data_IF_154517819469
#
_entry.id   IF_154517819469
#
_cell.length_a   1.000
_cell.length_b   1.000
_cell.length_c   1.000
_cell.angle_alpha   90.00
_cell.angle_beta   90.00
_cell.angle_gamma   90.00
#
_symmetry.space_group_name_H-M   'P 1'
#
loop_
_entity.id
_entity.type
_entity.pdbx_description
1 polymer ?
#
# COMPACT_ATOMS: atom_id res chain seq x y z
N UNK A 1 -22.09 -13.40 -18.52
CA UNK A 1 -22.54 -12.69 -17.14
C UNK A 1 -21.26 -12.42 -16.73
N UNK A 2 -20.64 -11.61 -16.53
CA UNK A 2 -19.32 -11.62 -16.10
C UNK A 2 -19.93 -11.85 -13.90
N UNK A 3 -19.39 -13.31 -13.61
CA UNK A 3 -19.92 -13.50 -12.06
C UNK A 3 -19.26 -12.30 -11.43
N UNK A 4 -20.31 -12.16 -10.68
CA UNK A 4 -20.73 -11.47 -9.18
C UNK A 4 -19.45 -12.24 -8.20
N UNK A 5 -19.23 -11.41 -7.71
CA UNK A 5 -17.79 -11.84 -6.70
C UNK A 5 -18.64 -12.00 -5.61
N UNK A 6 -18.01 -12.63 -5.05
CA UNK A 6 -18.59 -12.98 -3.42
C UNK A 6 -17.54 -12.52 -2.25
N UNK A 7 -16.60 -12.24 -2.22
CA UNK A 7 -16.29 -11.30 -1.58
C UNK A 7 -16.87 -9.28 -1.70
N UNK A 8 -18.12 -9.56 -0.79
CA UNK A 8 -18.45 -8.48 -0.48
C UNK A 8 -18.45 -7.31 0.04
N UNK A 9 -16.51 -7.39 0.49
CA UNK A 9 -16.85 -6.52 2.00
C UNK A 9 -15.09 -6.89 2.01
N UNK A 10 -14.02 -5.64 2.03
CA UNK A 10 -12.27 -5.34 2.26
C UNK A 10 -12.10 -3.87 2.97
N UNK A 11 -11.24 -4.71 4.20
CA UNK A 11 -11.28 -3.49 5.37
C UNK A 11 -9.50 -3.55 5.84
N UNK A 12 -9.22 -2.31 7.00
CA UNK A 12 -8.57 -2.66 7.49
C UNK A 12 -8.46 -2.38 9.05
N UNK A 13 -8.56 -3.03 10.02
CA UNK A 13 -8.09 -2.72 11.39
C UNK A 13 -7.28 -2.96 11.91
N UNK A 14 -6.92 -1.85 13.09
CA UNK A 14 -5.45 -1.96 13.78
C UNK A 14 -6.03 -3.55 15.08
N UNK A 15 -4.68 -3.73 15.48
CA UNK A 15 -4.87 -4.50 16.22
C UNK A 15 -4.23 -4.79 17.92
N UNK A 16 -4.22 -3.06 18.57
CA UNK A 16 -2.95 -2.70 19.61
C UNK A 16 -4.21 -3.72 20.47
N UNK A 17 -4.22 -4.42 21.50
CA UNK A 17 -4.44 -5.27 22.94
C UNK A 17 -5.21 -3.99 24.16
N UNK A 18 -4.68 -3.03 23.41
CA UNK A 18 -4.92 -2.00 24.86
C UNK A 18 -6.64 -1.31 23.89
N UNK A 19 -6.97 -1.62 22.87
CA UNK A 19 -8.11 -1.21 22.76
C UNK A 19 -9.27 -2.19 23.15
N UNK A 20 -8.85 -3.06 23.71
CA UNK A 20 -9.82 -4.05 24.24
C UNK A 20 -9.96 -3.77 25.85
N UNK A 21 -11.45 -3.45 26.10
CA UNK A 21 -11.89 -2.85 27.41
C UNK A 21 -11.11 -3.26 28.63
N UNK A 22 -11.59 -4.47 28.51
CA UNK A 22 -11.01 -4.99 29.92
C UNK A 22 -8.77 -4.97 29.99
N UNK A 23 -8.52 -4.57 28.94
CA UNK A 23 -7.01 -4.37 28.68
C UNK A 23 -6.81 -3.61 28.87
N UNK A 24 -7.13 -2.19 28.20
CA UNK A 24 -7.01 -0.43 28.02
C UNK A 24 -7.63 -0.06 29.12
N UNK A 25 -8.41 -0.61 30.14
CA UNK A 25 -8.95 -0.13 31.57
C UNK A 25 -8.57 1.52 31.24
N UNK A 26 -7.85 2.49 31.86
CA UNK A 26 -7.36 4.02 32.06
C UNK A 26 -7.14 4.61 30.75
N UNK A 27 -6.41 3.41 29.87
CA UNK A 27 -6.19 3.91 28.70
C UNK A 27 -7.36 4.32 27.41
N UNK A 28 -8.51 3.61 27.59
CA UNK A 28 -9.57 3.36 27.05
C UNK A 28 -10.05 5.30 26.03
N UNK A 29 -9.50 6.14 27.33
CA UNK A 29 -10.11 7.43 26.64
C UNK A 29 -9.63 7.96 25.03
N UNK A 30 -8.29 7.13 24.93
CA UNK A 30 -6.93 7.88 24.29
C UNK A 30 -7.06 7.00 22.61
N UNK A 31 -7.88 6.08 23.25
CA UNK A 31 -8.38 4.91 22.01
C UNK A 31 -9.62 4.85 21.47
N UNK A 32 -10.56 5.78 22.16
CA UNK A 32 -12.19 5.85 21.82
C UNK A 32 -12.33 5.71 20.51
N UNK A 33 -11.55 6.81 19.57
CA UNK A 33 -12.17 6.67 17.96
C UNK A 33 -11.89 5.32 17.43
N UNK A 34 -10.79 4.58 17.75
CA UNK A 34 -10.37 3.41 17.12
C UNK A 34 -11.76 2.48 17.46
N UNK A 35 -11.80 2.15 18.57
CA UNK A 35 -13.30 1.55 19.00
C UNK A 35 -14.57 1.95 18.62
N UNK A 36 -14.38 2.85 18.30
CA UNK A 36 -16.00 3.33 17.78
C UNK A 36 -15.61 3.22 16.61
N UNK A 37 -14.42 3.21 15.58
CA UNK A 37 -14.35 2.67 14.10
C UNK A 37 -14.62 1.74 13.90
N UNK A 38 -13.70 0.86 14.89
CA UNK A 38 -14.25 -1.00 15.11
C UNK A 38 -15.92 -1.19 15.18
N UNK A 39 -16.21 -0.79 15.61
CA UNK A 39 -18.25 -0.84 15.65
C UNK A 39 -18.60 -0.60 14.47
N UNK A 40 -18.15 0.59 13.73
CA UNK A 40 -18.96 1.14 12.48
C UNK A 40 -18.03 0.31 11.34
N UNK A 41 -16.73 -0.47 11.10
CA UNK A 41 -16.21 -1.67 10.06
C UNK A 41 -17.34 -2.53 10.64
N UNK A 42 -17.35 -3.28 11.79
CA UNK A 42 -18.47 -4.16 12.06
C UNK A 42 -19.59 -3.95 11.75
N UNK A 43 -20.32 -3.00 12.01
CA UNK A 43 -21.84 -2.90 11.37
C UNK A 43 -21.81 -2.56 9.58
N UNK A 44 -20.73 -2.49 9.01
CA UNK A 44 -20.63 -2.81 7.79
C UNK A 44 -20.39 -4.10 6.97
N UNK A 45 -19.53 -4.73 8.11
CA UNK A 45 -19.24 -6.60 7.79
C UNK A 45 -20.61 -6.83 7.86
N UNK A 46 -21.56 -6.64 9.23
CA UNK A 46 -22.49 -7.07 9.18
C UNK A 46 -23.83 -7.02 7.73
N UNK A 47 -23.74 -5.52 7.29
CA UNK A 47 -24.76 -4.88 6.51
C UNK A 47 -24.44 -5.61 5.19
N UNK A 48 -23.19 -6.28 4.85
CA UNK A 48 -22.62 -7.21 3.58
C UNK A 48 -23.32 -8.22 3.65
N UNK A 49 -23.86 -8.64 4.55
CA UNK A 49 -24.16 -10.32 4.65
C UNK A 49 -22.98 -11.26 4.38
N UNK A 50 -21.29 -10.79 5.01
CA UNK A 50 -21.06 -11.76 5.20
C UNK A 50 -21.09 -12.53 6.10
N UNK A 51 -21.14 -14.01 5.77
CA UNK A 51 -21.02 -14.97 6.80
C UNK A 51 -19.80 -15.60 7.17
N UNK A 52 -18.86 -15.42 6.07
CA UNK A 52 -17.05 -15.74 6.59
C UNK A 52 -16.73 -14.40 7.01
N UNK A 53 -15.55 -14.45 8.04
CA UNK A 53 -14.51 -13.49 7.82
C UNK A 53 -13.43 -13.97 7.33
N UNK A 54 -12.49 -13.23 6.15
CA UNK A 54 -10.72 -13.77 6.43
C UNK A 54 -10.34 -12.67 7.03
N UNK A 55 -9.46 -13.35 7.91
CA UNK A 55 -8.35 -11.77 8.63
C UNK A 55 -6.81 -12.84 8.40
N UNK A 56 -6.04 -11.88 8.03
CA UNK A 56 -5.01 -11.98 7.82
C UNK A 56 -4.00 -10.80 8.77
N UNK A 57 -3.39 -11.69 9.52
CA UNK A 57 -2.17 -11.00 10.64
C UNK A 57 -1.01 -11.08 10.21
N UNK A 58 -0.46 -9.71 10.85
CA UNK A 58 1.58 -9.47 11.17
C UNK A 58 1.95 -10.84 12.21
N UNK A 59 1.11 -11.38 13.17
CA UNK A 59 1.66 -11.55 14.66
C UNK A 59 1.80 -13.29 14.56
N UNK A 60 0.82 -13.82 13.44
CA UNK A 60 0.76 -15.01 13.50
C UNK A 60 2.61 -15.69 13.21
N UNK A 61 2.56 -17.05 13.37
CA UNK A 61 4.06 -17.45 13.17
C UNK A 61 4.46 -17.60 11.70
N UNK A 62 5.25 -16.62 11.29
CA UNK A 62 4.91 -16.36 9.80
C UNK A 62 6.34 -17.61 9.65
N UNK A 63 6.34 -17.52 8.23
CA UNK A 63 7.39 -18.76 7.29
C UNK A 63 7.83 -17.37 6.38
N UNK A 64 9.76 -17.98 6.19
CA UNK A 64 9.88 -16.94 5.51
C UNK A 64 9.69 -17.33 3.53
N UNK A 65 8.98 -17.86 3.64
CA UNK A 65 8.54 -18.78 2.18
C UNK A 65 7.51 -19.32 1.88
N UNK A 66 6.64 -19.04 2.76
CA UNK A 66 5.07 -19.67 2.76
C UNK A 66 4.30 -18.85 3.28
N UNK A 67 2.91 -18.66 3.29
CA UNK A 67 1.93 -18.26 3.94
C UNK A 67 1.47 -19.01 4.99
N UNK A 68 0.69 -18.88 5.71
CA UNK A 68 0.36 -19.31 6.91
C UNK A 68 -0.85 -19.16 7.34
N UNK A 69 -1.43 -20.33 8.16
CA UNK A 69 -2.74 -20.48 8.08
C UNK A 69 -3.43 -21.33 9.51
N UNK A 70 -4.25 -20.32 10.55
CA UNK A 70 -4.73 -21.49 11.53
C UNK A 70 -5.53 -22.45 11.21
N UNK A 71 -5.40 -23.87 11.96
CA UNK A 71 -5.99 -24.61 11.34
C UNK A 71 -7.28 -24.93 12.22
N UNK A 72 -8.59 -25.53 11.28
CA UNK A 72 -9.63 -26.07 11.77
C UNK A 72 -9.96 -27.27 12.75
N UNK A 73 -11.06 -27.62 13.58
CA UNK A 73 -12.48 -26.52 12.83
C UNK A 73 -12.35 -25.68 13.96
N UNK A 74 -12.10 -25.26 15.11
CA UNK A 74 -11.93 -23.81 15.80
C UNK A 74 -10.54 -23.15 15.80
N UNK A 75 -10.72 -22.15 16.35
CA UNK A 75 -9.66 -21.13 16.83
C UNK A 75 -10.15 -20.49 18.29
N UNK A 76 -8.97 -20.24 18.85
CA UNK A 76 -9.22 -19.72 20.24
C UNK A 76 -8.25 -18.64 20.48
N UNK A 77 -9.26 -17.47 20.55
CA UNK A 77 -8.66 -16.41 21.08
C UNK A 77 -8.64 -15.99 22.55
N UNK A 78 -7.00 -15.58 22.98
CA UNK A 78 -7.34 -15.26 24.80
C UNK A 78 -6.14 -13.90 25.08
N UNK A 79 -6.55 -13.08 25.88
CA UNK A 79 -6.07 -12.04 26.15
C UNK A 79 -5.26 -12.35 27.59
N UNK A 80 -5.01 -13.03 28.41
CA UNK A 80 -4.56 -13.64 29.61
C UNK A 80 -3.03 -13.19 30.08
N UNK A 81 -2.53 -13.34 28.61
CA UNK A 81 -0.93 -12.49 28.43
C UNK A 81 -0.92 -11.00 28.46
N UNK A 82 -1.94 -10.28 28.13
CA UNK A 82 -2.49 -9.04 28.54
C UNK A 82 -3.20 -8.20 29.93
N UNK A 83 -3.42 -9.56 30.82
CA UNK A 83 -3.56 -9.45 31.98
C UNK A 83 -5.13 -8.75 32.26
N UNK A 84 -5.66 -10.09 30.75
CA UNK A 84 -7.40 -9.72 30.52
C UNK A 84 -7.74 -11.52 30.40
N UNK A 85 -7.80 -12.09 31.65
CA UNK A 85 -7.69 -13.56 31.68
C UNK A 85 -9.48 -13.95 31.18
N UNK A 86 -10.14 -12.98 31.94
CA UNK A 86 -11.90 -12.96 31.38
C UNK A 86 -11.75 -12.94 30.24
N UNK A 87 -11.22 -12.21 28.90
CA UNK A 87 -11.63 -12.12 27.77
C UNK A 87 -10.98 -13.26 27.08
N UNK A 88 -11.83 -14.14 26.42
CA UNK A 88 -11.52 -15.38 25.74
C UNK A 88 -13.02 -16.00 25.27
N UNK A 89 -12.13 -16.54 23.53
CA UNK A 89 -13.41 -16.74 22.77
C UNK A 89 -13.10 -17.44 22.01
N UNK A 90 -13.72 -18.33 21.12
CA UNK A 90 -13.67 -19.91 20.40
C UNK A 90 -14.49 -19.24 19.07
N UNK A 91 -13.89 -19.29 18.08
CA UNK A 91 -14.18 -19.30 16.45
C UNK A 91 -14.51 -20.12 15.72
N UNK A 92 -15.64 -20.70 15.36
CA UNK A 92 -15.22 -21.74 13.85
C UNK A 92 -14.47 -21.36 12.72
N UNK A 93 -14.02 -22.42 12.26
CA UNK A 93 -12.87 -21.99 10.94
C UNK A 93 -13.88 -22.24 9.78
N UNK A 94 -13.94 -21.93 8.62
CA UNK A 94 -14.42 -22.53 7.06
C UNK A 94 -13.10 -23.26 6.57
N UNK A 95 -13.44 -24.40 7.18
CA UNK A 95 -12.47 -25.49 6.37
C UNK A 95 -12.65 -25.90 5.33
N UNK A 96 -13.79 -25.22 4.57
CA UNK A 96 -14.09 -25.65 3.42
C UNK A 96 -13.60 -24.61 2.06
N UNK A 97 -13.66 -23.29 3.19
CA UNK A 97 -12.78 -21.93 1.99
C UNK A 97 -11.15 -21.92 2.58
N UNK A 98 -10.75 -22.26 3.49
CA UNK A 98 -9.40 -22.66 4.00
C UNK A 98 -8.54 -23.63 3.16
N UNK A 99 -9.02 -24.96 3.04
CA UNK A 99 -8.64 -25.54 1.54
C UNK A 99 -8.50 -24.96 0.04
N UNK A 100 -9.96 -24.33 0.06
CA UNK A 100 -9.85 -23.82 -1.25
C UNK A 100 -9.24 -22.93 -1.58
N UNK A 101 -8.33 -22.01 -0.50
CA UNK A 101 -7.20 -21.18 -0.46
C UNK A 101 -6.31 -21.39 -0.49
N UNK A 102 -5.63 -23.06 0.31
CA UNK A 102 -4.59 -23.56 0.02
C UNK A 102 -4.64 -24.28 -1.65
N UNK A 103 -5.47 -24.94 -2.07
CA UNK A 103 -5.98 -25.30 -3.23
C UNK A 103 -5.34 -24.02 -4.27
N UNK A 104 -6.11 -22.99 -4.17
CA UNK A 104 -5.59 -22.42 -5.49
C UNK A 104 -4.26 -21.50 -5.37
N UNK A 105 -4.10 -21.48 -4.01
CA UNK A 105 -2.47 -20.56 -3.48
C UNK A 105 -1.34 -21.83 -4.53
N UNK A 106 -1.40 -23.11 -3.78
CA UNK A 106 -0.86 -24.22 -4.56
C UNK A 106 -0.77 -24.29 -6.38
N UNK A 107 -1.85 -24.20 -6.87
CA UNK A 107 -1.99 -23.84 -8.41
C UNK A 107 -1.32 -22.66 -9.00
N UNK A 108 -0.54 -21.73 -7.84
CA UNK A 108 0.14 -20.60 -8.59
C UNK A 108 1.12 -20.31 -7.59
N UNK A 109 1.75 -21.87 -7.20
CA UNK A 109 3.39 -21.77 -6.88
C UNK A 109 3.54 -21.19 -5.67
N UNK A 110 2.49 -20.99 -4.68
CA UNK A 110 2.40 -20.24 -3.36
C UNK A 110 1.63 -21.92 -1.80
N UNK A 111 2.50 -21.79 -1.12
CA UNK A 111 2.50 -22.83 -0.05
C UNK A 111 1.60 -22.19 1.38
N UNK A 112 0.44 -22.80 1.52
CA UNK A 112 -0.12 -22.32 2.78
C UNK A 112 0.14 -23.53 3.88
N UNK A 113 1.26 -23.24 4.51
CA UNK A 113 1.39 -23.81 6.18
C UNK A 113 0.36 -23.56 7.18
N UNK A 114 -0.51 -24.79 7.21
CA UNK A 114 -1.21 -24.88 8.61
C UNK A 114 -0.69 -24.88 9.98
N UNK A 115 -0.54 -24.33 11.07
CA UNK A 115 0.44 -23.98 12.31
C UNK A 115 -0.19 -25.41 12.87
N UNK A 116 0.80 -25.88 13.72
CA UNK A 116 0.33 -26.62 14.74
C UNK A 116 -0.89 -26.06 15.88
N UNK A 117 -0.95 -25.35 15.70
CA UNK A 117 -1.79 -24.75 17.04
C UNK A 117 -3.00 -23.93 16.58
N UNK A 118 -4.02 -23.83 17.49
CA UNK A 118 -5.31 -23.60 16.95
C UNK A 118 -5.31 -21.62 18.03
N UNK A 119 -4.26 -21.39 18.67
CA UNK A 119 -4.70 -20.42 19.23
C UNK A 119 -4.07 -18.86 18.81
N UNK A 120 -5.01 -18.47 18.56
CA UNK A 120 -5.08 -17.06 17.89
C UNK A 120 -3.63 -16.19 18.36
N UNK A 121 -3.00 -15.62 17.75
CA UNK A 121 -1.75 -13.64 17.93
C UNK A 121 -2.93 -13.19 18.16
N UNK A 122 -2.39 -11.96 18.62
CA UNK A 122 -2.97 -10.78 19.23
C UNK A 122 -3.37 -9.73 18.11
N UNK A 123 -2.27 -9.69 16.96
CA UNK A 123 -3.13 -9.27 15.34
C UNK A 123 -4.20 -9.82 14.75
N UNK A 124 -4.66 -11.18 15.33
CA UNK A 124 -5.82 -11.95 14.55
C UNK A 124 -6.91 -11.58 15.82
N UNK A 125 -6.82 -11.98 16.93
CA UNK A 125 -7.27 -11.74 18.28
C UNK A 125 -8.42 -10.99 17.96
N UNK A 126 -7.72 -9.62 18.24
CA UNK A 126 -8.31 -8.03 18.22
C UNK A 126 -9.30 -7.74 17.69
N UNK A 127 -8.96 -7.79 15.86
CA UNK A 127 -9.98 -8.02 15.17
C UNK A 127 -11.23 -8.93 15.15
N UNK A 128 -10.89 -9.66 15.41
CA UNK A 128 -12.52 -10.87 15.60
C UNK A 128 -12.41 -10.19 17.13
N UNK A 129 -12.41 -10.48 18.33
CA UNK A 129 -12.77 -10.19 19.51
C UNK A 129 -14.11 -8.65 19.53
N UNK A 130 -13.62 -7.09 18.26
CA UNK A 130 -14.05 -6.39 18.00
C UNK A 130 -15.81 -7.02 16.98
N UNK A 131 -15.38 -7.76 16.06
CA UNK A 131 -16.66 -8.28 15.28
C UNK A 131 -17.82 -9.32 16.38
N UNK A 132 -17.05 -10.04 17.28
CA UNK A 132 -17.67 -10.36 18.25
C UNK A 132 -18.65 -9.85 18.64
N UNK A 133 -17.83 -8.83 19.59
CA UNK A 133 -17.89 -7.90 20.39
C UNK A 133 -19.55 -7.15 19.71
N UNK A 134 -19.09 -6.35 18.90
CA UNK A 134 -20.08 -5.88 17.98
C UNK A 134 -21.07 -6.25 17.13
N UNK A 135 -21.23 -7.75 17.08
CA UNK A 135 -22.67 -8.66 17.07
C UNK A 135 -22.64 -9.45 15.87
N UNK A 136 -21.12 -9.22 15.09
CA UNK A 136 -21.17 -10.14 13.85
C UNK A 136 -20.72 -11.72 14.32
N UNK A 137 -21.34 -12.55 14.10
CA UNK A 137 -21.26 -14.00 14.12
C UNK A 137 -21.41 -14.64 12.77
N UNK A 138 -20.44 -15.53 12.85
CA UNK A 138 -19.68 -16.34 11.70
C UNK A 138 -18.69 -16.96 11.71
N UNK A 139 -18.40 -17.91 10.44
CA UNK A 139 -17.21 -18.59 10.28
C UNK A 139 -15.69 -17.98 10.12
N UNK A 140 -14.74 -18.11 10.36
CA UNK A 140 -13.85 -17.17 10.05
C UNK A 140 -12.36 -18.01 9.54
N UNK A 141 -11.67 -17.53 8.51
CA UNK A 141 -10.07 -18.13 7.93
C UNK A 141 -8.81 -16.81 8.75
N UNK A 142 -8.37 -18.08 9.46
CA UNK A 142 -7.23 -16.38 9.97
C UNK A 142 -5.88 -16.77 9.27
N UNK A 143 -5.01 -16.40 8.61
CA UNK A 143 -4.05 -16.28 7.89
C UNK A 143 -2.62 -15.33 8.49
N UNK A 144 -2.08 -16.10 7.94
CA UNK A 144 -0.20 -14.76 8.32
C UNK A 144 -0.15 -14.91 6.98
N UNK A 145 0.80 -13.55 6.75
CA UNK A 145 1.20 -13.45 5.44
C UNK A 145 2.71 -14.12 5.40
N UNK A 146 3.66 -13.91 4.38
CA UNK A 146 4.91 -14.65 4.32
C UNK A 146 6.03 -13.23 3.93
N UNK A 147 7.33 -13.64 3.98
CA UNK A 147 8.56 -12.48 4.12
C UNK A 147 8.81 -12.45 2.36
N UNK A 148 7.74 -13.15 1.47
CA UNK A 148 7.83 -12.86 -0.12
C UNK A 148 7.62 -11.91 -0.52
N UNK A 149 8.02 -11.46 -2.24
CA UNK A 149 8.04 -10.02 -2.77
C UNK A 149 6.17 -9.37 -2.40
N UNK A 150 6.61 -7.80 -2.68
CA UNK A 150 4.83 -7.32 -2.50
C UNK A 150 4.06 -7.95 -3.89
N UNK A 151 4.71 -8.31 -4.83
CA UNK A 151 3.84 -9.11 -5.91
C UNK A 151 3.25 -10.10 -5.17
N UNK A 152 3.94 -10.90 -5.00
CA UNK A 152 3.44 -12.51 -4.38
C UNK A 152 2.19 -12.18 -3.39
N UNK A 153 2.26 -10.85 -2.49
CA UNK A 153 1.35 -11.13 -1.45
C UNK A 153 -0.38 -10.38 -2.43
N UNK A 154 0.34 -9.63 -3.05
CA UNK A 154 -1.33 -9.20 -4.13
C UNK A 154 -1.65 -10.20 -5.25
N UNK A 155 -0.94 -11.34 -5.67
CA UNK A 155 -1.05 -12.19 -6.02
C UNK A 155 -1.75 -13.28 -5.22
N UNK A 156 -1.26 -13.77 -4.17
CA UNK A 156 -2.28 -14.39 -3.19
C UNK A 156 -3.47 -13.86 -2.75
N UNK A 157 -3.13 -12.66 -2.99
CA UNK A 157 -4.87 -11.86 -2.61
C UNK A 157 -6.01 -12.47 -3.53
N UNK A 158 -5.40 -12.61 -4.90
CA UNK A 158 -6.14 -12.79 -6.03
C UNK A 158 -6.52 -14.38 -5.79
N UNK A 159 -5.38 -15.59 -5.20
CA UNK A 159 -5.74 -16.57 -5.44
C UNK A 159 -6.66 -16.38 -4.05
N UNK A 160 -6.94 -15.91 -3.32
CA UNK A 160 -8.17 -15.74 -2.12
C UNK A 160 -9.62 -15.02 -2.92
N UNK A 161 -9.31 -14.89 -3.60
CA UNK A 161 -10.13 -13.57 -4.44
C UNK A 161 -10.83 -15.07 -5.00
N UNK A 162 -10.06 -15.98 -5.71
CA UNK A 162 -10.62 -16.95 -6.91
C UNK A 162 -11.47 -18.10 -6.08
N UNK A 163 -11.00 -18.36 -4.60
CA UNK A 163 -11.10 -19.54 -3.74
C UNK A 163 -12.85 -19.07 -3.43
N UNK A 164 -13.25 -18.07 -3.08
CA UNK A 164 -13.86 -17.21 -2.17
C UNK A 164 -15.02 -17.06 -3.59
N UNK A 165 -15.26 -16.43 -4.93
CA UNK A 165 -15.69 -16.59 -5.92
C UNK A 165 -16.12 -17.85 -6.61
N UNK A 166 -15.35 -19.12 -6.36
CA UNK A 166 -15.39 -20.26 -6.67
C UNK A 166 -16.64 -20.84 -5.97
N UNK A 167 -16.39 -21.18 -4.28
CA UNK A 167 -17.32 -21.28 -3.31
C UNK A 167 -18.94 -20.51 -3.23
N UNK A 168 -19.10 -19.07 -4.05
CA UNK A 168 -19.65 -18.21 -3.78
C UNK A 168 -20.65 -18.19 -2.53
N UNK A 169 -19.60 -18.22 -1.28
CA UNK A 169 -19.87 -17.56 -0.38
C UNK A 169 -19.42 -16.23 0.01
N UNK A 170 -20.74 -15.32 1.00
CA UNK A 170 -20.59 -13.90 0.63
C UNK A 170 -19.04 -14.09 1.95
N UNK A 171 -18.39 -13.33 1.59
CA UNK A 171 -16.80 -13.04 2.30
C UNK A 171 -16.31 -11.89 2.79
N UNK A 172 -16.14 -11.73 3.86
CA UNK A 172 -15.68 -10.30 4.26
C UNK A 172 -14.00 -10.46 4.57
N UNK A 173 -13.19 -9.79 3.95
CA UNK A 173 -11.52 -9.64 3.98
C UNK A 173 -11.15 -8.64 4.92
N UNK A 174 -10.34 -8.62 6.17
CA UNK A 174 -9.94 -8.12 7.16
C UNK A 174 -8.49 -8.12 7.29
N UNK A 175 -7.86 -6.73 6.59
CA UNK A 175 -5.93 -6.88 7.08
C UNK A 175 -5.73 -6.15 8.22
N UNK A 176 -5.51 -7.45 8.91
CA UNK A 176 -5.21 -6.66 10.15
C UNK A 176 -3.31 -6.00 10.43
N UNK A 177 -3.56 -4.73 10.69
CA UNK A 177 -1.87 -4.23 10.95
C UNK A 177 -2.23 -2.44 11.00
N UNK A 178 -1.34 -2.27 11.94
CA UNK A 178 -0.87 -0.79 12.88
C UNK A 178 -0.28 -0.53 11.59
N UNK A 179 0.04 0.79 11.41
CA UNK A 179 0.72 1.78 11.11
C UNK A 179 2.21 1.97 11.05
N UNK A 180 2.01 3.17 11.29
CA UNK A 180 3.77 3.66 12.11
C UNK A 180 3.95 3.00 13.60
N UNK A 181 5.00 2.78 14.34
CA UNK A 181 5.17 2.31 15.35
C UNK A 181 6.04 3.52 15.81
N UNK A 182 6.31 4.42 15.40
CA UNK A 182 7.41 5.74 15.65
C UNK A 182 6.80 6.90 15.92
N UNK A 183 5.70 7.24 15.90
CA UNK A 183 5.42 8.56 15.56
C UNK A 183 5.49 9.58 16.98
N UNK A 184 5.81 8.91 17.94
CA UNK A 184 5.99 9.74 19.69
C UNK A 184 7.03 9.18 20.71
N UNK A 185 7.82 9.78 21.30
CA UNK A 185 9.50 9.75 22.07
C UNK A 185 8.89 8.29 23.22
N UNK A 186 7.88 7.89 23.16
CA UNK A 186 7.07 7.05 23.92
C UNK A 186 6.86 5.41 23.42
N UNK A 187 6.85 6.03 21.64
CA UNK A 187 6.23 5.11 20.89
C UNK A 187 7.29 3.16 21.11
N UNK A 188 6.30 2.33 20.90
CA UNK A 188 7.67 0.97 21.06
C UNK A 188 8.80 0.77 20.53
N UNK A 189 8.61 1.49 19.24
CA UNK A 189 9.83 1.13 18.40
C UNK A 189 10.69 2.64 18.04
N UNK A 190 10.24 3.42 19.85
CA UNK A 190 11.36 4.84 19.41
C UNK A 190 10.65 5.66 18.41
N UNK A 191 11.10 7.02 18.63
CA UNK A 191 10.72 8.20 17.70
C UNK A 191 11.20 8.30 16.57
N UNK A 192 10.57 8.73 15.05
CA UNK A 192 11.19 9.20 14.08
C UNK A 192 10.70 10.22 13.47
N UNK A 193 10.95 11.39 13.55
CA UNK A 193 10.43 12.61 12.56
C UNK A 193 9.52 12.78 11.17
N UNK A 194 9.96 10.97 10.43
CA UNK A 194 9.21 11.18 9.59
C UNK A 194 8.48 10.07 9.47
N UNK A 195 8.35 9.68 10.51
CA UNK A 195 7.69 8.20 10.25
C UNK A 195 5.95 8.28 10.47
N UNK A 196 5.86 9.74 10.57
CA UNK A 196 4.15 10.22 10.01
C UNK A 196 3.92 9.84 8.44
N UNK A 197 4.91 10.19 7.49
CA UNK A 197 4.31 10.43 6.50
C UNK A 197 4.18 8.83 5.85
N UNK A 198 4.29 7.90 6.47
CA UNK A 198 3.58 6.22 6.24
C UNK A 198 2.56 6.71 6.52
N UNK A 199 2.28 7.30 7.31
CA UNK A 199 0.48 6.84 7.76
C UNK A 199 -0.41 7.59 7.03
N UNK A 200 0.31 9.15 6.63
CA UNK A 200 -0.26 10.30 5.94
C UNK A 200 -0.43 9.19 4.13
N UNK A 201 0.66 8.88 3.69
CA UNK A 201 0.74 8.31 2.40
C UNK A 201 -0.69 7.08 2.03
N UNK A 202 -0.82 6.29 3.38
CA UNK A 202 -1.63 5.17 3.71
C UNK A 202 -3.10 5.69 3.60
N UNK A 203 -3.24 6.89 4.92
CA UNK A 203 -4.58 7.76 4.77
C UNK A 203 -5.15 8.08 3.73
N UNK A 204 -4.35 9.15 2.81
CA UNK A 204 -4.48 9.77 1.56
C UNK A 204 -4.59 8.64 0.76
N UNK A 205 -4.10 7.80 0.51
CA UNK A 205 -4.59 6.58 -0.73
C UNK A 205 -6.05 6.02 -0.48
N UNK A 206 -6.42 5.95 1.02
CA UNK A 206 -7.68 5.31 1.21
C UNK A 206 -9.23 6.88 0.82
N UNK A 207 -8.48 7.86 1.68
CA UNK A 207 -9.18 9.67 1.12
C UNK A 207 -9.73 9.59 -0.15
N UNK A 208 -8.66 8.98 -1.00
CA UNK A 208 -8.52 9.34 -2.37
C UNK A 208 -9.33 8.97 -3.44
N UNK A 209 -9.34 7.47 -2.45
CA UNK A 209 -10.25 6.32 -3.35
C UNK A 209 -9.35 5.52 -4.38
N UNK A 210 -7.96 6.17 -3.93
CA UNK A 210 -6.49 5.28 -4.77
C UNK A 210 -5.85 4.19 -3.61
N UNK A 211 -6.51 3.45 -3.36
CA UNK A 211 -5.79 2.37 -2.09
C UNK A 211 -4.87 1.75 -3.14
N UNK A 212 -5.03 1.34 -4.19
CA UNK A 212 -3.46 0.68 -5.18
C UNK A 212 -2.51 1.95 -4.71
N UNK A 213 -2.60 3.09 -4.58
CA UNK A 213 -1.33 4.35 -4.23
C UNK A 213 -0.17 3.38 -2.71
N UNK A 214 -0.87 2.70 -2.30
CA UNK A 214 0.08 1.92 -0.88
C UNK A 214 0.73 1.19 -1.69
N UNK A 215 0.80 0.06 -2.54
CA UNK A 215 1.15 -0.97 -3.14
C UNK A 215 2.92 -0.32 -3.48
N UNK A 216 3.25 1.16 -3.53
CA UNK A 216 4.27 1.80 -3.81
C UNK A 216 4.83 2.68 -2.93
N UNK A 217 4.03 2.62 -1.94
CA UNK A 217 4.92 2.98 -0.54
C UNK A 217 6.36 2.85 -0.69
N UNK A 218 7.20 3.77 -0.27
CA UNK A 218 8.63 4.05 -0.38
C UNK A 218 9.48 2.25 0.74
N UNK A 219 9.56 1.89 0.43
CA UNK A 219 10.43 0.47 1.20
C UNK A 219 11.64 1.01 2.44
N UNK A 220 12.00 1.93 2.43
CA UNK A 220 12.72 3.20 3.38
C UNK A 220 11.89 3.69 3.87
N UNK A 221 10.79 4.31 3.43
CA UNK A 221 9.46 4.81 4.47
C UNK A 221 8.65 3.97 5.28
N UNK A 222 8.25 3.08 5.05
CA UNK A 222 8.18 1.91 5.79
C UNK A 222 8.85 1.05 7.11
N UNK A 223 10.19 1.00 6.48
CA UNK A 223 11.55 0.76 7.84
C UNK A 223 11.60 1.98 8.39
N UNK A 224 11.59 3.13 8.28
CA UNK A 224 11.18 3.95 9.08
C UNK A 224 10.09 4.19 9.79
N UNK A 225 8.84 4.00 8.98
CA UNK A 225 8.04 4.10 10.03
C UNK A 225 7.83 2.63 11.08
N UNK A 226 8.52 1.49 10.74
CA UNK A 226 8.46 0.70 11.96
C UNK A 226 7.31 -0.15 11.93
N UNK A 227 6.44 -0.16 10.84
CA UNK A 227 5.28 -0.71 10.19
C UNK A 227 5.17 -2.29 10.50
N UNK A 228 3.60 -2.50 10.59
CA UNK A 228 3.47 -4.56 10.32
C UNK A 228 2.04 -4.56 9.78
N UNK A 229 1.57 -3.24 9.21
CA UNK A 229 0.42 -3.63 8.78
C UNK A 229 0.09 -3.79 7.27
N UNK A 230 1.37 -3.28 6.30
CA UNK A 230 1.70 -3.29 5.00
C UNK A 230 1.50 -4.59 4.39
N UNK A 231 2.02 -5.68 4.33
CA UNK A 231 1.57 -6.47 3.36
C UNK A 231 0.60 -7.35 3.60
N UNK A 232 -0.23 -7.26 5.33
CA UNK A 232 -1.88 -7.57 5.22
C UNK A 232 -2.41 -6.27 3.95
N UNK A 233 -2.11 -5.51 3.87
CA UNK A 233 -3.45 -4.46 3.11
C UNK A 233 -2.65 -4.68 1.89
N UNK A 234 -1.82 -5.31 1.45
CA UNK A 234 -1.24 -5.96 0.03
C UNK A 234 -1.87 -6.97 -0.17
N UNK A 235 -2.17 -7.68 0.60
CA UNK A 235 -3.10 -9.12 0.42
C UNK A 235 -4.73 -8.97 0.21
N UNK A 236 -4.80 -7.87 0.90
CA UNK A 236 -6.42 -7.66 1.10
C UNK A 236 -6.61 -6.53 -0.46
N UNK A 237 -5.88 -6.06 -0.89
CA UNK A 237 -5.78 -5.23 -2.07
C UNK A 237 -5.83 -6.13 -3.32
N UNK A 238 -5.24 -7.57 -3.69
CA UNK A 238 -5.16 -8.32 -4.34
C UNK A 238 -6.22 -9.20 -4.42
N UNK A 239 -6.91 -9.20 -3.32
CA UNK A 239 -7.85 -9.70 -3.21
C UNK A 239 -9.16 -8.65 -3.49
N UNK A 240 -9.33 -7.74 -3.30
CA UNK A 240 -10.29 -6.46 -3.94
C UNK A 240 -10.03 -5.74 -5.41
N UNK A 241 -8.92 -6.50 -6.06
CA UNK A 241 -8.40 -5.77 -7.37
C UNK A 241 -9.73 -6.19 -8.42
N UNK A 242 -9.72 -5.23 -9.19
CA UNK A 242 -10.92 -4.78 -10.05
C UNK A 242 -12.02 -4.60 -9.19
N UNK A 243 -12.50 -4.90 -8.63
CA UNK A 243 -13.88 -4.67 -7.52
C UNK A 243 -14.06 -3.18 -7.64
N UNK A 244 -15.62 -2.24 -7.47
CA UNK A 244 -15.64 -1.46 -7.49
C UNK A 244 -15.33 -0.82 -5.70
N UNK A 245 -14.48 -0.07 -6.05
CA UNK A 245 -13.39 0.94 -5.45
C UNK A 245 -14.60 1.74 -3.91
N UNK A 246 -14.69 1.67 -2.54
CA UNK A 246 -15.44 2.25 -1.96
C UNK A 246 -14.83 2.84 -0.48
N UNK A 247 -13.70 3.50 -0.90
CA UNK A 247 -12.60 3.46 0.23
C UNK A 247 -13.11 4.56 0.99
N UNK A 248 -13.04 4.20 2.41
CA UNK A 248 -13.65 5.17 3.75
C UNK A 248 -12.53 5.25 4.72
N UNK A 249 -12.03 6.11 5.33
CA UNK A 249 -11.89 6.08 6.72
C UNK A 249 -12.46 6.83 8.11
N UNK A 250 -12.72 5.49 8.55
CA UNK A 250 -13.36 5.30 9.64
C UNK A 250 -13.11 5.95 10.93
N UNK A 251 -11.82 5.81 11.21
CA UNK A 251 -11.13 6.49 12.17
C UNK A 251 -9.39 6.13 11.90
N UNK A 252 -8.62 7.34 12.09
CA UNK A 252 -7.11 7.29 12.21
C UNK A 252 -6.47 8.23 13.23
N UNK A 253 -5.95 7.68 14.44
CA UNK A 253 -5.51 7.78 15.64
C UNK A 253 -3.98 7.38 16.24
N UNK A 254 -3.06 8.19 16.60
CA UNK A 254 -1.67 7.54 16.86
C UNK A 254 -1.69 7.64 18.56
N UNK A 255 -2.38 7.24 19.43
CA UNK A 255 -1.95 6.76 20.57
C UNK A 255 -0.93 6.32 21.20
N UNK A 256 0.04 6.20 21.99
CA UNK A 256 0.46 6.05 22.04
C UNK A 256 1.86 5.47 21.26
N UNK A 257 2.09 6.53 20.43
CA UNK A 257 3.01 6.71 19.35
C UNK A 257 2.35 5.61 18.33
N UNK A 258 1.66 4.72 17.83
CA UNK A 258 1.59 3.87 16.86
C UNK A 258 0.03 4.20 16.13
N UNK A 259 0.11 4.33 14.84
CA UNK A 259 -0.84 4.18 14.52
C UNK A 259 -2.49 3.75 14.09
N UNK A 260 -3.19 4.02 14.47
CA UNK A 260 -4.89 3.12 14.32
C UNK A 260 -5.21 3.65 13.33
N UNK A 261 -5.84 2.91 12.12
CA UNK A 261 -6.23 2.89 11.65
C UNK A 261 -7.53 1.96 10.95
N UNK A 262 -8.74 2.07 11.02
CA UNK A 262 -9.74 1.76 10.60
C UNK A 262 -10.06 1.88 9.61
N UNK A 263 -10.16 1.32 8.45
CA UNK A 263 -11.08 1.88 6.93
C UNK A 263 -11.37 0.41 6.02
N UNK A 264 -12.53 0.91 5.28
CA UNK A 264 -12.89 0.51 4.46
C UNK A 264 -12.36 0.69 2.77
N UNK A 265 -12.09 -0.59 2.11
CA UNK A 265 -11.33 -0.15 0.77
C UNK A 265 -12.77 -0.90 0.03
N UNK A 266 -13.83 -1.59 0.02
CA UNK A 266 -14.44 -2.03 -0.78
C UNK A 266 -15.64 -2.17 -0.28
N UNK A 267 -16.70 -2.34 -1.21
CA UNK A 267 -18.18 -3.07 -0.40
C UNK A 267 -18.64 -3.44 -2.17
N UNK A 268 -19.71 -4.48 -1.97
CA UNK A 268 -20.86 -4.64 -3.38
C UNK A 268 -21.70 -3.50 -2.85
N UNK A 269 -22.02 -2.65 -3.84
CA UNK A 269 -22.99 -1.73 -3.60
C UNK A 269 -24.57 -2.84 -4.75
N UNK A 270 -25.21 -2.68 -3.65
CA UNK A 270 -26.62 -3.26 -3.76
C UNK A 270 -27.39 -2.53 -4.92
N UNK A 271 -27.81 -3.24 -6.14
CA UNK A 271 -28.48 -2.57 -7.24
C UNK A 271 -29.49 -1.12 -6.86
N UNK A 272 -29.99 -1.25 -5.47
CA UNK A 272 -30.90 -0.03 -5.23
C UNK A 272 -29.80 1.60 -5.22
N UNK A 273 -28.61 1.30 -4.90
CA UNK A 273 -27.83 2.17 -4.59
C UNK A 273 -27.49 2.94 -5.75
N UNK A 274 -27.61 1.88 -7.08
CA UNK A 274 -27.13 2.08 -8.29
C UNK A 274 -28.03 2.97 -9.48
N UNK A 275 -29.72 3.31 -8.90
CA UNK A 275 -29.95 3.90 -9.73
C UNK A 275 -29.45 5.33 -9.30
N UNK A 276 -29.05 5.90 -8.92
CA UNK A 276 -28.12 7.44 -8.39
C UNK A 276 -26.81 7.52 -9.10
N UNK A 277 -25.98 6.39 -9.90
CA UNK A 277 -24.76 6.22 -9.71
C UNK A 277 -24.68 5.92 -11.43
N UNK A 278 -25.15 7.10 -12.46
CA UNK A 278 -24.34 6.82 -13.59
C UNK A 278 -23.00 6.24 -13.94
N UNK A 279 -22.63 5.19 -14.97
CA UNK A 279 -21.39 5.15 -14.79
C UNK A 279 -20.81 6.22 -15.34
N UNK A 280 -20.19 7.38 -15.01
CA UNK A 280 -18.90 8.01 -15.59
C UNK A 280 -18.06 7.26 -15.63
N UNK A 281 -18.07 6.65 -16.77
CA UNK A 281 -16.87 6.26 -18.00
C UNK A 281 -15.92 7.40 -18.10
N UNK A 282 -15.46 8.39 -16.93
CA UNK A 282 -14.10 9.02 -17.09
C UNK A 282 -13.42 8.17 -16.12
N UNK A 283 -12.57 7.46 -16.75
CA UNK A 283 -11.00 7.09 -16.73
C UNK A 283 -10.02 8.08 -16.40
N UNK A 284 -10.54 8.76 -14.85
CA UNK A 284 -9.54 9.53 -14.74
C UNK A 284 -8.45 9.14 -14.21
N UNK A 285 -7.25 8.51 -15.11
CA UNK A 285 -5.80 7.71 -14.76
C UNK A 285 -5.22 9.13 -14.62
N UNK A 286 -4.81 9.58 -13.05
CA UNK A 286 -4.11 10.39 -13.12
C UNK A 286 -2.87 9.95 -11.54
N UNK A 287 -2.05 8.95 -12.22
CA UNK A 287 -0.87 8.56 -11.60
C UNK A 287 0.61 8.54 -11.97
N UNK A 288 1.59 8.86 -11.14
CA UNK A 288 2.81 8.44 -11.60
C UNK A 288 3.03 7.32 -12.09
N UNK A 289 2.06 6.27 -12.23
CA UNK A 289 2.45 5.23 -13.00
C UNK A 289 2.40 4.86 -14.44
N UNK A 290 2.09 6.10 -15.14
CA UNK A 290 2.32 6.50 -16.37
C UNK A 290 3.37 6.67 -16.53
N UNK A 291 3.80 7.51 -15.96
CA UNK A 291 5.15 8.29 -15.88
C UNK A 291 6.22 7.54 -15.94
N UNK A 292 6.14 7.07 -14.85
CA UNK A 292 7.16 5.65 -14.16
C UNK A 292 7.38 4.48 -15.29
N UNK A 293 6.02 4.28 -15.72
CA UNK A 293 5.90 2.91 -16.37
C UNK A 293 6.27 3.49 -17.55
N UNK A 294 6.07 4.54 -18.45
CA UNK A 294 6.75 5.06 -19.92
C UNK A 294 7.77 4.71 -19.39
N UNK A 295 8.78 5.29 -18.67
CA UNK A 295 9.98 5.56 -18.62
C UNK A 295 10.62 4.08 -18.37
N UNK A 296 10.09 3.28 -17.43
CA UNK A 296 10.81 1.82 -17.68
C UNK A 296 10.77 0.96 -18.78
N UNK A 297 9.36 1.56 -19.77
CA UNK A 297 9.22 0.08 -20.89
C UNK A 297 9.95 1.26 -22.00
N UNK A 298 10.14 2.32 -21.87
CA UNK A 298 11.35 2.74 -22.47
C UNK A 298 12.87 2.83 -22.58
N UNK A 299 13.16 2.91 -21.26
CA UNK A 299 14.94 1.85 -21.53
C UNK A 299 14.75 0.32 -21.68
N UNK A 300 13.63 -0.33 -20.68
CA UNK A 300 13.73 -2.04 -21.30
C UNK A 300 13.57 -2.19 -22.57
N UNK A 301 12.97 -1.51 -23.23
CA UNK A 301 12.63 -1.93 -24.99
C UNK A 301 13.95 -1.02 -25.60
N UNK A 302 14.53 0.03 -25.25
CA UNK A 302 15.42 0.30 -25.86
C UNK A 302 16.89 -0.16 -25.95
N UNK A 303 16.92 -0.35 -24.32
CA UNK A 303 18.41 -1.49 -24.43
C UNK A 303 17.97 -2.90 -24.86
N UNK A 304 17.16 -3.40 -25.08
CA UNK A 304 16.78 -4.57 -25.38
C UNK A 304 16.83 -4.66 -26.74
N UNK A 305 16.34 -3.60 -27.69
CA UNK A 305 16.07 -3.69 -29.33
C UNK A 305 16.55 -2.64 -29.84
N UNK A 306 17.24 -1.84 -29.16
CA UNK A 306 17.80 -0.76 -30.03
C UNK A 306 17.14 0.43 -30.53
N UNK A 307 15.65 0.08 -30.44
CA UNK A 307 14.59 0.73 -30.75
C UNK A 307 13.62 1.91 -29.53
N UNK A 308 13.15 2.78 -30.52
CA UNK A 308 12.34 4.17 -29.43
C UNK A 308 11.23 3.56 -29.74
N UNK A 309 10.18 3.51 -28.17
CA UNK A 309 9.01 3.10 -27.91
C UNK A 309 8.45 4.20 -28.95
N UNK A 310 7.32 3.90 -29.39
CA UNK A 310 6.18 4.64 -29.96
C UNK A 310 5.67 5.41 -28.84
N UNK A 311 4.94 6.68 -29.53
CA UNK A 311 4.12 7.97 -28.11
C UNK A 311 3.21 7.15 -28.17
N UNK A 312 2.86 6.28 -26.89
CA UNK A 312 1.41 5.48 -26.82
C UNK A 312 -0.16 6.90 -27.16
N UNK A 313 -0.88 6.14 -27.60
CA UNK A 313 -2.43 7.01 -27.62
C UNK A 313 -2.66 7.85 -26.32
N UNK A 314 -2.29 9.20 -26.01
CA UNK A 314 -2.65 9.94 -24.92
C UNK A 314 -3.54 9.41 -24.26
N UNK A 315 -3.74 8.65 -22.82
CA UNK A 315 -4.93 8.64 -22.50
C UNK A 315 -4.67 9.06 -21.13
N UNK A 316 -3.53 9.81 -20.45
CA UNK A 316 -3.11 10.23 -19.20
C UNK A 316 -3.35 12.00 -19.69
N UNK A 317 -3.89 12.69 -18.47
CA UNK A 317 -3.85 13.92 -18.79
C UNK A 317 -2.69 14.90 -18.23
N UNK A 318 -2.29 13.82 -17.71
CA UNK A 318 -0.30 14.41 -17.36
C UNK A 318 0.48 14.34 -18.32
N UNK A 319 0.07 13.54 -18.96
CA UNK A 319 1.30 12.91 -20.34
C UNK A 319 1.05 13.87 -21.11
N UNK A 320 0.08 14.53 -21.16
CA UNK A 320 -0.67 15.05 -22.46
C UNK A 320 0.10 16.85 -22.45
N UNK A 321 0.24 17.07 -20.93
CA UNK A 321 0.70 18.60 -20.69
C UNK A 321 2.28 18.56 -21.10
N UNK A 322 2.71 19.50 -21.24
CA UNK A 322 4.20 20.07 -21.72
C UNK A 322 5.07 20.38 -20.66
N UNK A 323 5.92 19.22 -19.98
CA UNK A 323 6.46 19.68 -18.65
C UNK A 323 8.11 19.00 -19.03
N UNK A 324 8.56 19.76 -17.93
CA UNK A 324 10.25 19.39 -17.92
C UNK A 324 10.12 17.62 -16.95
N UNK A 325 11.04 16.92 -17.18
CA UNK A 325 11.35 16.19 -16.47
C UNK A 325 12.73 15.40 -16.48
N UNK A 326 12.59 14.64 -15.16
CA UNK A 326 14.35 13.97 -14.87
C UNK A 326 13.55 12.40 -14.55
N UNK A 327 14.49 11.56 -15.25
CA UNK A 327 14.48 10.22 -15.25
C UNK A 327 15.79 9.80 -14.65
N UNK A 328 15.27 9.06 -13.46
CA UNK A 328 16.34 8.39 -12.89
C UNK A 328 16.40 6.79 -12.79
N UNK A 329 17.97 6.38 -13.04
CA UNK A 329 17.85 4.85 -12.66
C UNK A 329 18.37 4.86 -11.88
N UNK A 330 18.41 3.91 -10.44
CA UNK A 330 18.44 3.11 -9.48
C UNK A 330 18.90 1.87 -9.71
N UNK A 331 19.79 1.31 -8.63
CA UNK A 331 19.88 0.12 -8.28
C UNK A 331 19.11 -0.31 -7.27
N UNK A 332 18.81 -1.58 -7.06
CA UNK A 332 17.77 -2.36 -6.49
C UNK A 332 18.89 -1.95 -4.64
N UNK A 333 19.81 -1.55 -4.71
CA UNK A 333 20.54 -0.70 -3.20
C UNK A 333 20.48 0.02 -3.25
N UNK A 334 19.92 1.24 -4.20
CA UNK A 334 19.25 2.53 -4.13
C UNK A 334 20.26 3.32 -4.69
N UNK A 335 21.39 2.91 -5.26
CA UNK A 335 22.42 3.31 -5.75
C UNK A 335 22.23 4.40 -7.16
N UNK A 336 22.54 5.56 -7.26
CA UNK A 336 22.54 5.87 -8.66
C UNK A 336 23.35 5.40 -9.85
N UNK A 337 22.46 4.96 -11.25
CA UNK A 337 22.84 4.09 -12.39
C UNK A 337 23.03 4.74 -13.39
N UNK A 338 21.68 6.08 -13.24
CA UNK A 338 21.52 7.39 -14.69
C UNK A 338 20.61 8.06 -14.07
N UNK A 339 20.75 9.36 -14.49
CA UNK A 339 19.98 10.31 -14.48
C UNK A 339 20.19 11.46 -15.28
N UNK A 340 19.24 11.77 -15.93
CA UNK A 340 18.92 12.96 -17.14
C UNK A 340 17.49 13.24 -17.14
N UNK A 341 17.61 14.47 -17.57
CA UNK A 341 16.54 15.62 -17.30
C UNK A 341 16.90 16.88 -18.00
N UNK A 342 15.42 17.38 -18.33
CA UNK A 342 15.51 18.84 -18.68
C UNK A 342 14.85 19.88 -17.74
N UNK A 343 15.57 21.32 -17.43
CA UNK A 343 14.61 22.33 -16.60
C UNK A 343 13.78 22.66 -16.83
N UNK A 344 13.43 22.80 -18.32
CA UNK A 344 12.51 23.52 -19.31
C UNK A 344 12.00 22.55 -20.68
N UNK A 345 10.69 22.28 -20.53
CA UNK A 345 10.01 21.46 -21.71
C UNK A 345 10.69 22.00 -22.52
N UNK A 346 11.40 21.18 -23.51
CA UNK A 346 11.45 20.78 -25.17
C UNK A 346 10.89 19.57 -25.91
N UNK A 347 9.93 19.13 -25.43
CA UNK A 347 9.07 18.71 -26.47
C UNK A 347 7.95 18.94 -26.71
N UNK A 348 6.78 18.41 -27.25
CA UNK A 348 5.26 19.21 -26.99
C UNK A 348 4.43 18.43 -25.84
N UNK A 349 5.02 17.38 -25.53
CA UNK A 349 4.22 16.62 -24.26
C UNK A 349 5.28 16.34 -23.72
N UNK A 350 5.02 15.79 -22.54
CA UNK A 350 5.36 15.26 -21.03
C UNK A 350 5.92 13.78 -21.86
N UNK A 351 5.06 13.18 -22.50
CA UNK A 351 5.34 11.54 -23.23
C UNK A 351 6.72 11.46 -23.88
N UNK A 352 6.67 12.57 -24.82
CA UNK A 352 7.81 12.56 -26.18
C UNK A 352 8.97 12.91 -24.73
N UNK A 353 8.91 13.93 -24.14
CA UNK A 353 9.84 14.38 -23.22
C UNK A 353 10.55 13.18 -22.43
N UNK A 354 9.77 12.38 -21.76
CA UNK A 354 9.96 11.23 -20.72
C UNK A 354 10.95 10.00 -21.68
N UNK A 355 10.38 9.90 -23.05
CA UNK A 355 10.98 8.89 -23.43
C UNK A 355 12.29 9.19 -24.48
N UNK A 356 12.56 10.46 -24.24
CA UNK A 356 13.43 11.18 -24.67
C UNK A 356 14.83 10.75 -23.45
N UNK A 357 14.33 11.55 -22.75
CA UNK A 357 15.61 11.48 -21.24
C UNK A 357 15.60 10.47 -21.07
N UNK A 358 14.35 9.06 -20.81
CA UNK A 358 14.87 7.78 -20.22
C UNK A 358 15.65 7.22 -21.01
N UNK A 359 15.94 7.35 -22.65
CA UNK A 359 16.77 7.16 -23.33
C UNK A 359 18.05 7.45 -23.12
N UNK A 360 18.29 8.66 -23.03
CA UNK A 360 19.07 9.63 -22.65
C UNK A 360 20.18 9.14 -20.75
N UNK A 361 19.06 8.69 -20.24
CA UNK A 361 19.78 8.25 -18.72
C UNK A 361 20.22 7.48 -18.65
N UNK A 362 19.53 6.20 -19.96
CA UNK A 362 20.24 5.01 -19.64
C UNK A 362 21.42 4.75 -20.87
N UNK A 363 21.38 5.63 -21.87
CA UNK A 363 22.62 5.73 -22.71
C UNK A 363 23.85 6.76 -22.91
N UNK A 364 23.43 7.83 -22.32
CA UNK A 364 24.07 8.98 -22.59
C UNK A 364 24.26 9.58 -21.11
N UNK A 365 24.09 9.11 -19.97
CA UNK A 365 24.65 10.09 -18.65
C UNK A 365 26.22 9.97 -18.44
N UNK A 366 27.15 10.75 -18.61
CA UNK A 366 28.48 10.50 -18.62
C UNK A 366 29.39 10.47 -17.51
N UNK A 367 28.50 9.54 -16.28
CA UNK A 367 29.03 9.73 -15.24
C UNK A 367 28.99 8.22 -15.51
N UNK A 368 28.49 7.45 -16.27
CA UNK A 368 28.18 6.24 -16.22
C UNK A 368 28.24 5.51 -17.48
N UNK A 369 28.37 4.04 -17.83
CA UNK A 369 28.50 3.52 -19.21
C UNK A 369 27.32 3.11 -19.46
N UNK A 370 26.85 3.17 -20.46
CA UNK A 370 25.52 2.93 -21.50
C UNK A 370 25.05 1.13 -20.41
N UNK A 371 23.60 1.08 -19.97
CA UNK A 371 22.94 0.40 -19.08
C UNK A 371 23.16 -0.94 -20.57
N UNK A 372 23.78 -2.12 -19.71
CA UNK A 372 23.55 -3.60 -20.30
C UNK A 372 22.16 -4.28 -19.62
N UNK A 373 21.34 -4.92 -20.78
CA UNK A 373 20.43 -5.67 -20.93
C UNK A 373 20.59 -6.83 -19.39
N UNK A 374 21.64 -7.30 -19.34
CA UNK A 374 21.71 -7.73 -17.89
C UNK A 374 21.68 -7.11 -16.60
N UNK A 375 21.37 -5.72 -16.84
CA UNK A 375 21.11 -4.49 -15.48
C UNK A 375 19.85 -4.39 -15.37
N UNK A 376 18.85 -4.72 -16.24
CA UNK A 376 17.54 -4.52 -16.36
C UNK A 376 16.57 -4.43 -15.51
N UNK A 377 17.07 -5.81 -15.06
CA UNK A 377 16.25 -6.48 -14.15
C UNK A 377 16.86 -5.95 -12.76
N UNK A 378 17.64 -5.11 -12.03
CA UNK A 378 17.73 -4.74 -10.93
C UNK A 378 18.09 -3.29 -11.15
N UNK A 379 17.13 -2.78 -11.95
CA UNK A 379 16.83 -1.24 -11.92
C UNK A 379 15.58 -0.65 -11.45
N UNK A 380 15.56 0.09 -10.62
CA UNK A 380 14.48 0.97 -10.29
C UNK A 380 14.44 2.22 -11.05
N UNK A 381 12.87 2.64 -11.28
CA UNK A 381 12.88 3.99 -12.09
C UNK A 381 12.19 4.63 -11.42
N UNK A 382 12.84 6.50 -11.53
CA UNK A 382 12.17 7.34 -10.72
C UNK A 382 12.12 8.59 -11.59
N UNK A 383 11.11 9.28 -11.28
CA UNK A 383 10.50 10.31 -12.24
C UNK A 383 10.25 11.58 -11.72
N UNK A 384 10.80 12.71 -11.55
CA UNK A 384 10.48 13.74 -11.45
C UNK A 384 9.85 14.75 -12.58
N UNK A 385 8.71 15.52 -12.41
CA UNK A 385 8.15 16.68 -13.17
C UNK A 385 8.01 17.40 -12.80
N UNK A 386 9.13 18.40 -13.49
CA UNK A 386 9.37 19.62 -12.82
C UNK A 386 8.25 20.88 -13.08
N UNK A 387 7.67 21.70 -12.45
CA UNK A 387 6.97 22.85 -12.60
C UNK A 387 7.89 23.79 -13.41
N UNK A 388 7.27 24.82 -14.02
CA UNK A 388 7.68 26.10 -14.83
C UNK A 388 8.90 26.82 -13.38
N UNK A 389 10.14 26.94 -13.65
CA UNK A 389 10.97 27.25 -12.93
C UNK A 389 10.17 28.83 -11.79
N UNK A 390 10.30 29.59 -11.15
CA UNK A 390 9.84 31.12 -10.60
C UNK A 390 11.07 31.11 -9.78
N UNK A 391 10.93 32.70 -9.81
CA UNK A 391 12.23 33.39 -8.59
C UNK A 391 11.91 33.27 -7.44
N UNK A 392 12.50 32.70 -6.70
CA UNK A 392 12.33 32.67 -5.50
C UNK A 392 13.37 33.26 -4.35
N UNK A 393 13.04 33.83 -3.33
CA UNK A 393 14.22 34.31 -1.95
C UNK A 393 14.48 33.02 -1.37
N UNK A 394 15.22 33.41 -0.93
CA UNK A 394 16.57 32.33 0.02
C UNK A 394 15.45 31.99 1.37
N UNK A 395 14.61 32.47 1.18
CA UNK A 395 13.95 32.04 2.92
C UNK A 395 12.67 31.32 2.79
N UNK A 396 12.55 31.22 1.16
CA UNK A 396 11.32 30.72 0.71
C UNK A 396 11.55 29.13 -0.24
N UNK A 397 12.93 29.12 0.52
CA UNK A 397 13.49 27.56 -0.26
C UNK A 397 13.21 26.45 1.03
N UNK A 398 12.18 25.79 0.53
CA UNK A 398 12.34 24.50 1.31
C UNK A 398 12.73 23.22 0.50
N UNK A 399 13.68 22.61 1.05
CA UNK A 399 15.12 21.40 0.24
C UNK A 399 14.08 20.32 0.35
N UNK A 400 12.85 20.62 0.89
CA UNK A 400 11.83 19.36 0.21
C UNK A 400 11.35 19.08 -0.37
N UNK A 401 10.72 20.22 -0.58
CA UNK A 401 9.61 20.41 -1.52
C UNK A 401 10.06 21.13 -3.19
N UNK A 402 11.36 21.85 -3.17
CA UNK A 402 11.55 23.01 -4.07
C UNK A 402 13.19 22.25 -4.42
N UNK A 403 13.03 22.22 -5.91
CA UNK A 403 14.50 21.93 -6.33
C UNK A 403 15.32 23.58 -6.66
N UNK A 404 16.22 23.71 -6.28
CA UNK A 404 17.35 24.88 -6.54
C UNK A 404 17.81 25.57 -8.41
N UNK A 405 17.33 26.18 -9.04
CA UNK A 405 18.00 26.55 -10.17
C UNK A 405 19.11 27.71 -9.73
N UNK A 406 20.09 27.51 -9.76
CA UNK A 406 21.45 28.80 -9.58
C UNK A 406 21.71 29.04 -10.95
N UNK A 407 21.72 30.68 -10.96
CA UNK A 407 22.02 30.85 -12.37
C UNK A 407 22.95 31.75 -12.30
N UNK A 408 24.12 32.34 -12.95
CA UNK A 408 25.17 33.32 -12.87
C UNK A 408 24.33 35.05 -13.70
N UNK A 409 25.12 35.65 -12.97
CA UNK A 409 24.47 37.17 -13.14
C UNK A 409 24.93 37.46 -14.92
N UNK A 410 25.11 37.12 -15.81
CA UNK A 410 25.47 36.97 -17.26
C UNK A 410 24.17 35.61 -17.84
N UNK A 411 23.39 34.98 -17.11
CA UNK A 411 22.99 33.71 -17.60
C UNK A 411 23.45 32.46 -18.42
N UNK A 412 24.89 32.42 -18.45
CA UNK A 412 25.99 31.68 -19.34
C UNK A 412 25.91 30.23 -18.30
N UNK A 413 26.07 30.70 -17.13
CA UNK A 413 26.30 29.28 -16.36
C UNK A 413 25.02 28.84 -15.21
N UNK A 414 24.59 27.47 -15.62
CA UNK A 414 23.21 27.22 -14.48
C UNK A 414 23.51 25.84 -13.89
N UNK A 415 23.17 25.65 -12.70
CA UNK A 415 23.31 24.45 -11.81
C UNK A 415 21.48 24.91 -11.42
N UNK A 416 21.42 23.11 -11.33
CA UNK A 416 20.43 22.27 -10.75
C UNK A 416 20.24 21.70 -9.61
N UNK A 417 20.10 21.61 -8.88
CA UNK A 417 19.57 20.90 -7.45
C UNK A 417 17.45 20.48 -7.60
N UNK A 418 17.96 19.51 -7.49
CA UNK A 418 16.26 18.65 -7.37
C UNK A 418 16.39 18.50 -5.76
N UNK A 419 14.79 18.53 -5.76
CA UNK A 419 14.17 18.49 -4.02
C UNK A 419 14.33 17.14 -3.62
N UNK A 420 14.46 17.05 -2.45
CA UNK A 420 14.68 15.62 -1.20
C UNK A 420 15.98 15.09 -1.65
N UNK A 421 17.06 15.79 -1.80
CA UNK A 421 18.37 14.78 -2.04
C UNK A 421 18.79 14.93 -0.57
N UNK A 422 19.55 13.50 -0.81
CA UNK A 422 20.06 13.03 1.10
C UNK A 422 21.18 13.53 1.04
N UNK A 423 21.36 14.17 2.23
CA UNK A 423 22.21 15.21 3.02
C UNK A 423 22.03 16.58 2.56
N UNK A 424 20.96 17.03 2.39
CA UNK A 424 20.47 18.40 2.05
C UNK A 424 19.12 18.71 2.90
N UNK A 425 19.40 19.17 3.78
CA UNK A 425 18.43 19.47 5.12
C UNK A 425 17.93 20.81 4.85
N UNK A 426 18.80 21.36 4.68
CA UNK A 426 18.31 23.42 4.66
C UNK A 426 18.30 23.98 3.47
N UNK A 427 17.98 25.24 3.44
CA UNK A 427 18.29 25.69 2.29
C UNK A 427 19.76 26.60 1.87
N UNK A 428 20.67 26.35 3.16
CA UNK A 428 22.20 26.65 3.27
C UNK A 428 22.55 25.33 2.69
N UNK A 429 21.95 24.50 2.52
CA UNK A 429 22.80 22.94 1.73
C UNK A 429 22.72 22.87 0.61
N UNK A 430 21.33 23.44 0.25
CA UNK A 430 20.84 23.23 -1.17
C UNK A 430 21.89 24.33 -1.74
#
# INVERSE_FOLDING_TARGET
MANESSLVFAGIAPHPPIMVPEVGREALPQVRRSIDGMAELTERVIASGANTVILISPHAPLDVSAFVAYPGPSVFGDFSGFRAPSVQFEAPVDVELLEAISDSALANDYEVIKLSRNQLDHGTAVPLYFLHRNGWTGDVVALGYSFLANEDHLRFGQCIRRAVDALGTRVAFIASGDLSHRLKPEAPAGFNPVAHVFDEEVVDAIKSNSPEKIIHIDPELRRIAGECGYRSMLVALGAARDLPQACDVLSYECPFGVGYLVAQITKKIDDADARDRQPDRRVFVTSDEDVTGLARKTVETYVQTGTKVEVPEITSALLATRAACFVSLKTLAGELRGCIGTIEPTEDTLAEELIVNAINACTRDPRFPPVSPSELAGLVYSVDVLSPPEPALFEELDPLVYGVIVEDSQGIRRGLLLPDIEGVKTAQHQ
#
